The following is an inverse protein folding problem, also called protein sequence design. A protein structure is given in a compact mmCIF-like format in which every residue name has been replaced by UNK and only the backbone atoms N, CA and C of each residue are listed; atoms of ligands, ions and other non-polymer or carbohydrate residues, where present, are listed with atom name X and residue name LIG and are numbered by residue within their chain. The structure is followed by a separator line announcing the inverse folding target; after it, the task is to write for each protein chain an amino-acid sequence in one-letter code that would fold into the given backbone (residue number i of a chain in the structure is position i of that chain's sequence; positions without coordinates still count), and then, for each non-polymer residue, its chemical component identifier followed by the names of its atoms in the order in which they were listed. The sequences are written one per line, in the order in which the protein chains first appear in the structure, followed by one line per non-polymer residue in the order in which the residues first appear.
data_IF_303587099575
#
_entry.id   IF_303587099575
#
_cell.length_a   1.000
_cell.length_b   1.000
_cell.length_c   1.000
_cell.angle_alpha   90.00
_cell.angle_beta   90.00
_cell.angle_gamma   90.00
#
_symmetry.space_group_name_H-M   'P 1'
#
loop_
_entity.id
_entity.type
_entity.pdbx_description
1 polymer ?
#
# COMPACT_ATOMS: atom_id res chain seq x y z
N UNK A 1 16.59 24.33 2.50
CA UNK A 1 17.57 23.20 2.56
C UNK A 1 18.16 22.69 1.19
N UNK A 2 19.43 22.71 1.37
CA UNK A 2 19.97 21.37 0.01
C UNK A 2 19.39 19.98 -0.45
N UNK A 3 19.22 19.40 -1.75
CA UNK A 3 18.59 18.16 -1.33
C UNK A 3 19.13 17.20 -0.70
N UNK A 4 20.11 17.06 -0.38
CA UNK A 4 21.08 15.95 0.36
C UNK A 4 20.87 16.05 1.87
N UNK A 5 20.90 17.40 2.19
CA UNK A 5 20.62 17.91 3.76
C UNK A 5 18.65 17.19 4.13
N UNK A 6 18.61 17.84 3.18
CA UNK A 6 16.86 17.73 3.66
C UNK A 6 16.44 15.64 3.55
N UNK A 7 16.85 15.36 2.38
CA UNK A 7 16.98 13.46 2.25
C UNK A 7 17.75 13.19 3.81
N UNK A 8 18.72 13.50 4.01
CA UNK A 8 19.16 12.98 5.68
C UNK A 8 17.71 13.49 6.52
N UNK A 9 17.60 14.77 6.40
CA UNK A 9 16.38 15.26 7.45
C UNK A 9 15.32 13.89 7.67
N UNK A 10 14.65 13.45 5.73
CA UNK A 10 13.42 12.68 5.86
C UNK A 10 13.90 11.46 6.16
N UNK A 11 15.31 10.59 6.16
CA UNK A 11 15.78 9.57 6.64
C UNK A 11 15.75 9.71 7.97
N UNK A 12 16.20 10.43 8.68
CA UNK A 12 16.38 10.63 10.25
C UNK A 12 15.00 11.06 11.01
N UNK A 13 14.18 11.68 10.28
CA UNK A 13 12.48 11.86 10.93
C UNK A 13 12.12 10.23 9.98
N UNK A 14 12.37 9.49 9.72
CA UNK A 14 11.80 7.85 9.20
C UNK A 14 11.92 7.07 10.29
N UNK A 15 13.26 7.13 10.98
CA UNK A 15 13.87 6.16 11.76
C UNK A 15 13.14 6.41 13.45
N UNK A 16 13.15 7.98 13.31
CA UNK A 16 12.27 8.44 14.73
C UNK A 16 10.90 8.10 14.44
N UNK A 17 10.13 7.22 13.70
CA UNK A 17 9.11 7.03 13.24
C UNK A 17 9.03 5.14 13.12
N UNK A 18 9.83 4.75 13.80
CA UNK A 18 10.00 3.13 13.93
C UNK A 18 10.95 2.72 12.20
N UNK A 19 11.28 3.31 11.50
CA UNK A 19 11.99 2.10 10.20
C UNK A 19 13.43 1.82 10.95
N UNK A 20 13.95 1.15 10.48
CA UNK A 20 14.98 0.56 10.59
C UNK A 20 16.27 1.51 8.71
N UNK A 21 16.98 2.05 9.22
CA UNK A 21 18.04 2.40 7.76
C UNK A 21 18.59 1.78 7.40
N UNK A 22 18.72 1.13 6.25
CA UNK A 22 19.66 -0.04 6.01
C UNK A 22 20.82 0.83 4.95
N UNK A 23 21.85 0.94 5.87
CA UNK A 23 23.31 1.38 5.06
C UNK A 23 23.80 1.00 4.11
N UNK A 24 23.81 -0.74 4.65
CA UNK A 24 24.80 -1.51 3.21
C UNK A 24 24.04 -1.88 2.28
N UNK A 25 22.44 -1.75 2.04
CA UNK A 25 21.22 -1.58 0.90
C UNK A 25 21.15 0.06 0.45
N UNK A 26 22.39 0.90 0.69
CA UNK A 26 21.37 2.35 0.07
C UNK A 26 22.69 2.40 -0.79
N UNK A 27 22.48 3.38 -1.79
CA UNK A 27 23.18 3.48 -3.10
C UNK A 27 23.65 2.04 -3.68
N UNK A 28 23.00 1.64 -4.03
CA UNK A 28 23.17 0.02 -4.45
C UNK A 28 22.19 0.04 -5.59
N UNK A 29 22.82 -0.98 -6.14
CA UNK A 29 21.89 -1.13 -7.41
C UNK A 29 20.37 -2.18 -6.91
N UNK A 30 19.65 -2.20 -7.48
CA UNK A 30 18.62 -3.16 -7.90
C UNK A 30 18.71 -4.47 -7.66
N UNK A 31 20.26 -5.16 -7.71
CA UNK A 31 20.32 -6.80 -7.68
C UNK A 31 20.60 -6.87 -6.03
N UNK A 32 20.93 -6.00 -5.17
CA UNK A 32 20.90 -6.24 -3.81
C UNK A 32 19.73 -6.26 -2.76
N UNK A 33 18.69 -5.14 -3.74
CA UNK A 33 17.39 -5.54 -3.02
C UNK A 33 16.87 -7.11 -2.91
N UNK A 34 17.02 -7.60 -4.15
CA UNK A 34 16.84 -9.20 -4.04
C UNK A 34 17.40 -9.89 -3.33
N UNK A 35 18.93 -9.73 -2.95
CA UNK A 35 19.82 -10.64 -2.17
C UNK A 35 18.83 -10.42 -0.47
N UNK A 36 18.71 -8.92 -0.46
CA UNK A 36 17.96 -8.74 1.01
C UNK A 36 17.05 -9.25 1.05
N UNK A 37 16.10 -9.39 0.19
CA UNK A 37 14.73 -10.08 -0.14
C UNK A 37 14.76 -11.65 0.34
N UNK A 38 15.86 -11.92 -0.58
CA UNK A 38 16.04 -13.35 -0.02
C UNK A 38 16.29 -14.07 1.40
N UNK A 39 16.93 -13.00 1.73
CA UNK A 39 17.56 -13.09 3.17
C UNK A 39 16.38 -13.02 4.20
N UNK A 40 15.31 -12.61 4.01
CA UNK A 40 14.30 -12.02 4.90
C UNK A 40 13.37 -13.11 4.55
N UNK A 41 13.08 -13.68 3.16
CA UNK A 41 12.03 -14.69 3.00
C UNK A 41 12.60 -16.25 4.02
N UNK A 42 14.13 -16.13 3.62
CA UNK A 42 14.67 -17.46 4.26
C UNK A 42 14.36 -17.54 5.40
N UNK A 43 14.81 -16.15 6.09
CA UNK A 43 14.47 -16.11 8.02
C UNK A 43 12.83 -16.27 8.42
N UNK A 44 11.89 -15.49 7.29
CA UNK A 44 10.15 -15.78 7.99
C UNK A 44 9.83 -16.86 7.39
N UNK A 45 10.44 -18.16 6.59
CA UNK A 45 9.76 -19.22 5.83
C UNK A 45 10.64 -20.37 6.92
N UNK A 46 11.58 -19.83 7.42
CA UNK A 46 12.48 -20.73 8.07
C UNK A 46 12.09 -22.36 8.42
N UNK A 47 10.74 -22.13 9.24
CA UNK A 47 10.10 -23.14 9.79
C UNK A 47 9.39 -23.89 8.41
N UNK A 48 8.77 -23.68 7.61
CA UNK A 48 8.64 -23.91 6.28
C UNK A 48 9.25 -24.61 5.28
N UNK A 49 10.60 -23.83 5.40
CA UNK A 49 11.54 -24.31 4.49
C UNK A 49 12.79 -25.42 5.39
N UNK A 50 12.02 -26.20 6.52
CA UNK A 50 12.66 -26.55 7.53
C UNK A 50 14.33 -26.93 7.54
N UNK A 51 14.48 -25.49 7.83
CA UNK A 51 16.19 -24.98 8.44
C UNK A 51 16.80 -24.94 6.90
N UNK A 52 17.17 -25.57 5.56
CA UNK A 52 17.64 -25.83 4.70
C UNK A 52 16.78 -23.94 3.41
N UNK A 53 17.65 -23.30 3.62
CA UNK A 53 17.34 -21.71 2.77
C UNK A 53 17.07 -22.34 1.04
N UNK A 54 16.36 -21.28 0.78
CA UNK A 54 16.46 -21.21 -0.83
C UNK A 54 17.15 -21.27 -1.88
N UNK A 55 17.57 -22.36 -2.60
CA UNK A 55 18.53 -22.61 -3.50
C UNK A 55 18.13 -21.46 -4.87
N UNK A 56 19.62 -21.02 -5.66
CA UNK A 56 19.54 -20.46 -6.21
C UNK A 56 17.96 -20.68 -7.39
N UNK A 57 18.15 -21.86 -8.19
CA UNK A 57 16.75 -22.19 -9.01
C UNK A 57 15.48 -22.48 -8.23
N UNK A 58 14.95 -22.20 -6.94
CA UNK A 58 14.00 -21.80 -6.18
C UNK A 58 13.80 -20.06 -6.07
N UNK A 59 14.92 -19.54 -5.78
CA UNK A 59 14.63 -17.92 -5.94
C UNK A 59 14.25 -17.76 -7.20
N UNK A 60 15.19 -18.07 -8.38
CA UNK A 60 14.64 -17.83 -9.72
C UNK A 60 13.52 -17.90 -9.54
N UNK A 61 12.13 -19.34 -9.41
CA UNK A 61 11.07 -20.04 -9.40
C UNK A 61 10.23 -18.63 -9.03
N UNK A 62 10.62 -18.30 -7.52
CA UNK A 62 10.18 -17.24 -7.22
C UNK A 62 9.94 -15.28 -7.99
N UNK A 63 11.18 -15.17 -8.02
CA UNK A 63 11.26 -13.95 -9.29
C UNK A 63 10.57 -14.16 -10.10
N UNK A 64 10.31 -15.35 -10.98
CA UNK A 64 9.50 -15.63 -12.37
C UNK A 64 8.24 -15.27 -11.46
N UNK A 65 7.81 -15.70 -10.83
CA UNK A 65 6.46 -15.58 -10.00
C UNK A 65 6.14 -13.82 -10.16
N UNK A 66 7.38 -13.22 -9.93
CA UNK A 66 6.48 -11.64 -9.49
C UNK A 66 6.46 -10.91 -10.69
N UNK A 67 7.06 -11.91 -12.20
CA UNK A 67 6.83 -11.22 -13.53
C UNK A 67 5.44 -11.38 -13.68
N UNK A 68 4.51 -12.22 -13.17
CA UNK A 68 2.81 -12.33 -13.29
C UNK A 68 2.45 -10.58 -12.66
N UNK A 69 3.10 -10.05 -11.71
CA UNK A 69 2.38 -8.94 -11.58
C UNK A 69 2.07 -7.74 -12.61
N UNK A 70 1.37 -7.83 -13.41
CA UNK A 70 1.38 -6.44 -14.22
C UNK A 70 1.06 -5.13 -13.94
N UNK A 71 0.33 -4.71 -13.16
CA UNK A 71 -0.20 -4.00 -12.53
C UNK A 71 -0.07 -3.46 -10.93
N UNK A 72 0.07 -2.54 -10.17
CA UNK A 72 -0.13 -2.39 -9.30
C UNK A 72 -1.47 -3.28 -8.15
N UNK A 73 -2.42 -3.47 -8.80
CA UNK A 73 -3.58 -4.01 -8.64
C UNK A 73 -3.34 -5.45 -8.44
N UNK A 74 -2.34 -6.08 -9.29
CA UNK A 74 -2.09 -7.62 -8.96
C UNK A 74 -1.08 -8.02 -7.52
N UNK A 75 -0.06 -7.10 -7.58
CA UNK A 75 0.75 -6.96 -6.74
C UNK A 75 -0.50 -6.78 -5.01
N UNK A 76 -1.38 -5.73 -4.95
CA UNK A 76 -2.23 -5.70 -3.75
C UNK A 76 -2.76 -6.82 -3.56
N UNK A 77 -3.54 -7.72 -4.57
CA UNK A 77 -3.87 -8.86 -4.81
C UNK A 77 -3.32 -10.35 -3.76
N UNK A 78 -1.89 -9.84 -4.10
CA UNK A 78 -0.63 -11.03 -3.83
C UNK A 78 -0.20 -10.69 -2.35
N UNK A 79 -0.33 -8.96 -2.12
CA UNK A 79 0.33 -8.52 -0.83
C UNK A 79 -1.38 -8.63 0.20
N UNK A 80 -2.49 -9.11 -0.40
CA UNK A 80 -3.32 -9.05 0.34
C UNK A 80 -3.63 -10.45 1.04
N UNK A 81 -3.76 -11.57 -0.04
CA UNK A 81 -3.19 -12.69 0.27
C UNK A 81 -4.93 -13.54 0.98
N UNK A 82 -4.39 -14.92 1.13
CA UNK A 82 -5.64 -15.54 1.61
C UNK A 82 -5.44 -15.31 3.65
N UNK A 83 -6.40 -14.54 4.17
CA UNK A 83 -6.88 -14.19 5.67
C UNK A 83 -5.39 -13.28 6.31
N UNK A 84 -5.17 -12.49 5.58
CA UNK A 84 -4.62 -11.11 5.32
C UNK A 84 -2.91 -11.70 5.36
N UNK A 85 -2.43 -12.89 4.83
CA UNK A 85 -0.88 -13.23 4.61
C UNK A 85 -0.89 -13.25 3.38
N UNK A 86 0.01 -12.63 2.59
CA UNK A 86 0.56 -12.40 1.43
C UNK A 86 1.52 -13.95 0.74
N UNK A 87 1.30 -14.60 -0.55
CA UNK A 87 2.17 -15.62 -0.28
C UNK A 87 2.85 -16.02 -1.48
N UNK A 88 3.80 -16.45 -2.09
CA UNK A 88 4.21 -16.73 -3.43
C UNK A 88 4.39 -18.57 -3.32
N UNK A 89 4.02 -19.33 -4.46
CA UNK A 89 3.71 -20.92 -4.71
C UNK A 89 5.57 -20.73 -4.96
N UNK A 90 5.83 -21.69 -4.44
CA UNK A 90 6.73 -22.76 -4.92
C UNK A 90 6.97 -24.11 -4.83
N UNK A 91 7.57 -24.59 -5.73
CA UNK A 91 8.04 -26.12 -6.35
C UNK A 91 9.97 -26.16 -5.75
N UNK A 92 10.02 -27.08 -4.65
CA UNK A 92 11.17 -27.06 -3.84
C UNK A 92 12.41 -28.19 -4.79
N UNK A 93 13.23 -28.33 -4.47
CA UNK A 93 14.10 -29.00 -5.65
C UNK A 93 13.88 -30.61 -5.22
N UNK A 94 13.32 -30.66 -4.08
CA UNK A 94 12.87 -32.11 -3.87
C UNK A 94 11.77 -32.24 -4.35
N UNK A 95 11.08 -31.48 -4.90
CA UNK A 95 9.36 -31.55 -5.68
C UNK A 95 8.39 -31.34 -4.27
N UNK A 96 8.68 -30.69 -3.10
CA UNK A 96 7.96 -30.41 -2.47
C UNK A 96 7.03 -29.40 -2.57
N UNK A 97 5.65 -28.94 -2.40
CA UNK A 97 5.30 -27.63 -2.92
C UNK A 97 4.80 -27.14 -1.67
N UNK A 98 4.91 -25.55 -1.73
CA UNK A 98 4.94 -24.48 -0.57
C UNK A 98 4.36 -23.58 -1.21
N UNK A 99 3.81 -22.80 -0.20
CA UNK A 99 3.67 -21.08 -0.22
C UNK A 99 4.23 -20.51 0.56
N UNK A 100 5.11 -19.80 0.10
CA UNK A 100 6.15 -18.85 0.72
C UNK A 100 5.41 -17.83 1.60
N UNK A 101 5.41 -17.13 2.65
CA UNK A 101 4.79 -16.10 3.31
C UNK A 101 5.57 -14.54 2.62
N UNK A 102 5.48 -13.86 2.54
CA UNK A 102 6.40 -12.38 1.86
C UNK A 102 5.24 -11.57 2.57
N UNK A 103 3.89 -11.40 3.08
CA UNK A 103 3.81 -10.18 3.54
C UNK A 103 2.51 -10.33 4.50
N UNK A 104 2.58 -9.53 5.53
CA UNK A 104 1.66 -9.58 6.88
C UNK A 104 0.80 -8.74 7.14
N UNK A 105 -0.46 -8.39 6.69
CA UNK A 105 -1.16 -7.38 6.57
C UNK A 105 -1.76 -7.30 8.09
N UNK A 106 -1.94 -8.31 8.73
CA UNK A 106 -2.30 -7.77 9.96
C UNK A 106 -1.74 -7.74 10.83
N UNK A 107 -0.01 -7.96 10.79
CA UNK A 107 0.74 -8.08 11.51
C UNK A 107 1.42 -6.44 11.91
N UNK A 108 0.71 -5.46 12.28
CA UNK A 108 1.15 -4.44 11.71
C UNK A 108 1.88 -3.84 13.27
N UNK A 109 2.88 -3.13 12.89
CA UNK A 109 3.56 -2.91 14.08
C UNK A 109 4.19 -4.06 15.08
N UNK A 110 4.45 -4.90 14.88
CA UNK A 110 5.02 -6.22 15.44
C UNK A 110 5.00 -7.39 14.93
N UNK A 111 5.01 -8.69 15.21
CA UNK A 111 5.08 -9.99 14.76
C UNK A 111 6.34 -10.25 14.04
N UNK A 112 6.04 -10.45 12.84
CA UNK A 112 7.03 -11.00 11.86
C UNK A 112 7.49 -9.54 11.10
N UNK A 113 6.77 -8.43 10.97
CA UNK A 113 7.26 -7.55 9.85
C UNK A 113 8.18 -6.71 10.42
N UNK A 114 9.16 -6.50 9.43
CA UNK A 114 10.83 -5.71 9.41
C UNK A 114 9.93 -4.08 8.62
N UNK A 115 10.40 -3.57 8.76
CA UNK A 115 10.72 -2.05 8.22
C UNK A 115 11.47 -1.29 8.36
N UNK A 116 12.09 -1.24 6.80
CA UNK A 116 13.38 -0.64 6.44
C UNK A 116 13.18 0.50 5.11
N UNK A 117 14.32 1.37 5.49
CA UNK A 117 14.04 2.53 4.73
C UNK A 117 15.94 2.38 4.07
N UNK A 118 15.86 2.41 2.67
CA UNK A 118 16.97 2.62 1.68
C UNK A 118 16.91 3.65 0.57
N UNK A 119 17.88 4.51 0.29
CA UNK A 119 18.46 5.38 -0.39
C UNK A 119 18.97 4.71 -1.76
N UNK A 120 18.73 5.84 -2.65
CA UNK A 120 19.96 6.37 -3.60
C UNK A 120 20.10 5.06 -4.23
N UNK A 121 18.92 4.06 -4.74
CA UNK A 121 18.70 2.85 -5.37
C UNK A 121 18.87 3.15 -7.17
N UNK A 122 19.92 2.11 -7.25
CA UNK A 122 19.84 2.74 -9.13
C UNK A 122 19.33 1.83 -9.39
N UNK A 123 18.90 1.42 -10.89
CA UNK A 123 18.42 1.18 -12.02
C UNK A 123 19.68 0.64 -13.22
N UNK A 124 20.11 0.05 -13.16
CA UNK A 124 21.09 -0.07 -14.66
C UNK A 124 20.05 -0.96 -15.57
N UNK A 125 19.95 -1.27 -15.58
CA UNK A 125 18.63 -2.74 -16.51
C UNK A 125 17.64 -2.19 -16.87
N UNK A 126 17.10 -1.22 -17.57
CA UNK A 126 15.72 -1.64 -18.03
C UNK A 126 15.16 -1.64 -19.37
N UNK A 127 14.17 -2.12 -19.31
CA UNK A 127 13.03 -3.19 -20.14
C UNK A 127 13.09 -2.35 -21.30
N UNK A 128 13.38 -1.23 -21.06
CA UNK A 128 12.38 -0.34 -22.38
C UNK A 128 13.63 0.85 -22.95
N UNK A 129 14.64 0.97 -21.54
CA UNK A 129 15.56 2.23 -21.54
C UNK A 129 16.99 1.76 -21.86
N UNK A 130 17.45 1.77 -23.12
CA UNK A 130 19.26 0.65 -23.15
C UNK A 130 20.08 1.37 -22.90
N UNK A 131 20.20 2.98 -22.03
CA UNK A 131 21.41 3.68 -21.72
C UNK A 131 20.51 4.32 -20.88
N UNK A 132 19.31 4.51 -19.96
CA UNK A 132 19.06 5.70 -18.87
C UNK A 132 19.38 5.05 -17.18
N UNK A 133 20.23 5.18 -16.92
CA UNK A 133 20.34 5.10 -15.07
C UNK A 133 18.94 5.50 -14.87
N UNK A 134 18.51 4.69 -14.29
CA UNK A 134 17.33 5.82 -13.16
C UNK A 134 17.59 5.47 -11.43
N UNK A 135 17.50 6.75 -10.56
CA UNK A 135 17.59 6.52 -9.46
C UNK A 135 16.48 7.19 -8.61
N UNK A 136 16.46 5.88 -7.54
CA UNK A 136 15.27 6.46 -6.66
C UNK A 136 15.88 7.13 -5.24
N UNK A 137 15.25 8.34 -4.71
CA UNK A 137 15.55 8.88 -4.32
C UNK A 137 15.62 8.27 -2.77
N UNK A 138 14.42 7.85 -1.79
CA UNK A 138 14.17 6.90 -0.70
C UNK A 138 12.84 5.97 -1.14
N UNK A 139 13.19 4.73 -1.07
CA UNK A 139 12.17 3.64 -0.82
C UNK A 139 12.13 3.09 0.25
N UNK A 140 10.81 2.60 0.95
CA UNK A 140 10.47 2.19 2.00
C UNK A 140 10.15 0.54 2.01
N UNK A 141 10.60 -0.14 2.48
CA UNK A 141 10.62 -1.56 2.56
C UNK A 141 9.42 -2.19 3.55
N UNK A 142 8.83 -2.94 3.45
CA UNK A 142 7.81 -4.29 4.40
C UNK A 142 8.10 -5.51 4.16
N UNK A 143 8.98 -5.97 5.22
CA UNK A 143 9.23 -7.53 4.55
C UNK A 143 10.90 -7.48 3.18
N UNK A 144 11.31 -6.60 3.33
CA UNK A 144 12.52 -6.20 1.83
C UNK A 144 11.57 -6.01 0.68
N UNK A 145 9.85 -6.07 0.68
CA UNK A 145 9.23 -5.92 -0.36
C UNK A 145 9.10 -4.25 -0.38
N UNK A 146 9.73 -3.78 -1.56
CA UNK A 146 9.13 -2.25 -1.85
C UNK A 146 7.70 -2.03 -2.05
N UNK A 147 7.45 -0.88 -0.88
CA UNK A 147 5.98 -0.85 -1.20
C UNK A 147 5.73 0.85 -1.24
N UNK A 148 6.50 1.70 -0.71
CA UNK A 148 6.54 3.43 -0.92
C UNK A 148 7.47 3.57 -1.74
N UNK A 149 7.82 4.65 -2.67
CA UNK A 149 8.55 4.99 -3.31
C UNK A 149 8.34 6.40 -3.43
N UNK A 150 9.71 7.13 -2.82
CA UNK A 150 9.50 8.92 -2.76
C UNK A 150 10.77 9.43 -3.29
N UNK A 151 9.95 10.48 -4.11
CA UNK A 151 10.93 11.53 -4.94
C UNK A 151 10.57 13.05 -4.13
N UNK A 152 12.49 13.38 -3.83
CA UNK A 152 12.28 14.80 -2.97
C UNK A 152 12.15 15.99 -3.88
N UNK A 153 12.10 17.20 -3.65
CA UNK A 153 12.43 18.31 -4.46
C UNK A 153 12.59 19.46 -3.91
N UNK A 154 13.47 19.79 -4.03
CA UNK A 154 14.00 21.38 -3.69
C UNK A 154 13.30 22.67 -3.88
N UNK A 155 12.14 22.83 -3.10
CA UNK A 155 11.05 23.83 -3.01
C UNK A 155 11.71 25.18 -4.04
N UNK A 156 13.33 25.19 -4.13
CA UNK A 156 13.43 26.69 -4.80
C UNK A 156 13.18 26.21 -6.01
N UNK A 157 12.69 25.76 -6.73
CA UNK A 157 12.78 25.01 -8.08
C UNK A 157 11.13 25.44 -8.71
N UNK A 158 10.15 26.04 -7.83
CA UNK A 158 8.84 26.08 -7.82
C UNK A 158 8.05 24.97 -8.22
N UNK A 159 8.28 23.77 -8.81
CA UNK A 159 7.94 23.14 -9.79
C UNK A 159 8.00 21.72 -9.03
N UNK A 160 7.50 21.13 -7.76
CA UNK A 160 7.13 19.81 -7.22
C UNK A 160 6.35 18.52 -7.98
N UNK A 161 5.64 19.40 -9.38
CA UNK A 161 5.22 18.22 -10.32
C UNK A 161 5.95 17.73 -11.30
N UNK A 162 7.14 18.12 -11.37
CA UNK A 162 8.45 17.65 -12.40
C UNK A 162 8.64 16.29 -11.22
N UNK A 163 8.49 16.41 -10.00
CA UNK A 163 8.61 14.75 -9.23
C UNK A 163 7.62 13.71 -10.30
N UNK A 164 6.19 14.38 -10.37
CA UNK A 164 4.93 13.71 -10.62
C UNK A 164 5.46 13.04 -12.28
N UNK A 165 5.88 13.45 -12.98
CA UNK A 165 6.69 13.30 -14.18
C UNK A 165 7.51 12.65 -14.53
N UNK A 166 8.61 12.92 -13.51
CA UNK A 166 9.83 11.59 -13.23
C UNK A 166 8.75 10.05 -12.91
N UNK A 167 7.90 10.31 -12.28
CA UNK A 167 7.29 9.25 -11.91
C UNK A 167 6.94 8.10 -13.00
N UNK A 168 5.94 9.04 -13.88
CA UNK A 168 5.67 8.15 -15.14
C UNK A 168 6.73 8.06 -16.09
N UNK A 169 7.76 8.39 -16.10
CA UNK A 169 8.87 8.09 -16.76
C UNK A 169 9.58 7.12 -16.50
N UNK A 170 9.29 6.93 -15.25
CA UNK A 170 10.06 5.79 -14.33
C UNK A 170 9.40 4.58 -14.92
N UNK A 171 8.01 4.47 -14.47
CA UNK A 171 7.11 3.98 -15.40
C UNK A 171 7.13 3.11 -16.61
N UNK A 172 7.23 4.13 -17.63
CA UNK A 172 7.74 3.58 -19.12
C UNK A 172 8.62 3.41 -19.47
N UNK A 173 10.03 3.69 -18.32
CA UNK A 173 11.34 2.97 -18.78
C UNK A 173 11.34 1.66 -18.24
N UNK A 174 9.88 1.01 -17.55
CA UNK A 174 9.48 -0.33 -16.59
C UNK A 174 10.76 -0.58 -15.45
N UNK A 175 10.78 0.40 -14.76
CA UNK A 175 11.22 0.43 -13.25
C UNK A 175 10.18 -0.54 -12.43
N UNK A 176 8.73 -0.13 -12.62
CA UNK A 176 7.87 -1.01 -11.65
C UNK A 176 7.70 -2.60 -11.93
N UNK A 177 8.92 -3.82 -12.39
CA UNK A 177 8.70 -4.42 -12.62
C UNK A 177 9.14 -5.74 -11.20
N UNK A 178 8.87 -7.15 -11.40
CA UNK A 178 9.45 -7.93 -10.75
C UNK A 178 9.22 -7.62 -9.04
N UNK A 179 10.76 -7.33 -7.77
CA UNK A 179 10.36 -6.88 -6.63
C UNK A 179 9.57 -5.76 -6.97
N UNK A 180 9.67 -4.92 -7.26
CA UNK A 180 9.28 -3.13 -7.46
C UNK A 180 7.76 -3.27 -7.90
N UNK A 181 7.74 -4.39 -8.47
CA UNK A 181 5.73 -4.56 -8.99
C UNK A 181 5.13 -4.18 -7.74
N UNK A 182 5.77 -4.24 -6.24
CA UNK A 182 4.79 -4.10 -5.15
C UNK A 182 4.99 -3.05 -4.26
N UNK A 183 5.39 -2.27 -5.41
CA UNK A 183 5.20 -0.24 -4.63
C UNK A 183 3.49 -0.69 -5.25
N UNK A 184 3.30 0.43 -3.63
CA UNK A 184 1.74 0.65 -3.75
C UNK A 184 1.35 2.35 -3.91
N UNK A 185 2.41 2.83 -2.71
CA UNK A 185 2.09 4.51 -3.24
C UNK A 185 3.26 5.11 -3.59
N UNK A 186 3.27 6.10 -3.79
CA UNK A 186 4.32 7.29 -4.95
C UNK A 186 4.13 8.07 -3.32
N UNK A 187 5.16 8.95 -2.96
CA UNK A 187 5.37 10.45 -2.29
C UNK A 187 6.37 11.34 -2.83
N UNK A 188 5.60 12.58 -3.35
CA UNK A 188 6.34 13.66 -3.26
C UNK A 188 6.50 14.49 -2.66
N UNK A 189 7.75 15.08 -1.74
CA UNK A 189 8.22 15.77 -0.64
C UNK A 189 9.32 16.69 -0.76
N UNK A 190 8.90 17.71 -0.71
CA UNK A 190 10.05 19.32 -0.30
C UNK A 190 9.31 19.81 0.91
N UNK A 191 10.20 20.80 1.80
CA UNK A 191 10.31 20.91 3.22
C UNK A 191 8.77 21.45 3.89
N UNK A 192 7.65 22.29 2.50
CA UNK A 192 6.58 22.65 2.96
C UNK A 192 5.40 22.09 2.09
N UNK A 193 5.60 20.87 1.26
CA UNK A 193 5.02 20.50 0.55
C UNK A 193 5.27 18.73 0.37
N UNK A 194 3.73 18.21 1.05
CA UNK A 194 3.74 16.41 1.04
C UNK A 194 2.75 16.06 0.02
N UNK A 195 2.88 15.14 -0.83
CA UNK A 195 1.66 14.49 -1.22
C UNK A 195 1.88 13.17 -1.61
N UNK A 196 1.11 12.11 -1.83
CA UNK A 196 0.49 11.39 -2.16
C UNK A 196 -0.17 10.73 -2.80
N UNK A 197 0.40 9.69 -3.86
CA UNK A 197 -0.88 8.59 -4.73
C UNK A 197 -0.83 7.70 -4.60
N UNK A 198 -1.94 6.69 -5.03
CA UNK A 198 -1.43 4.93 -5.10
C UNK A 198 -0.64 5.13 -6.82
N UNK A 199 0.29 4.03 -6.44
CA UNK A 199 0.78 3.87 -8.25
C UNK A 199 -0.04 3.89 -9.20
N UNK A 200 -0.07 4.49 -10.28
CA UNK A 200 -0.54 4.19 -11.38
C UNK A 200 -0.41 2.86 -12.00
N UNK A 201 -1.50 2.13 -12.52
CA UNK A 201 -1.82 0.99 -13.29
C UNK A 201 -0.53 0.87 -14.66
N UNK A 202 -0.20 2.22 -15.27
CA UNK A 202 1.27 1.97 -15.96
C UNK A 202 0.96 3.77 -15.89
N UNK A 203 2.02 3.91 -17.06
CA UNK A 203 2.49 5.22 -17.33
C UNK A 203 1.56 6.45 -18.23
N UNK A 204 0.48 5.79 -18.97
CA UNK A 204 -0.26 7.04 -19.65
C UNK A 204 -1.81 7.04 -18.27
N UNK A 205 -1.51 6.20 -17.45
CA UNK A 205 -2.59 6.58 -16.07
C UNK A 205 -2.41 7.63 -15.27
N UNK A 206 -1.01 7.96 -15.25
CA UNK A 206 -0.28 9.22 -13.94
C UNK A 206 -1.54 10.51 -14.98
N UNK A 207 -2.21 10.78 -13.40
CA UNK A 207 -3.58 11.59 -13.52
C UNK A 207 -3.30 12.62 -12.04
N UNK A 208 -2.73 14.20 -12.54
CA UNK A 208 -2.56 14.72 -11.24
C UNK A 208 -3.37 14.91 -10.15
N UNK A 209 -4.86 15.23 -10.33
CA UNK A 209 -6.00 14.95 -9.95
C UNK A 209 -6.32 14.34 -8.99
N UNK A 210 -5.09 12.74 -8.80
CA UNK A 210 -5.61 11.97 -7.91
C UNK A 210 -4.13 12.08 -6.79
N UNK A 211 -3.26 13.07 -7.09
CA UNK A 211 -2.08 13.54 -6.25
C UNK A 211 -2.75 14.66 -5.01
N UNK A 212 -2.56 13.80 -3.81
CA UNK A 212 -3.60 14.41 -2.76
C UNK A 212 -2.60 14.97 -1.40
N UNK A 213 -2.72 16.20 -0.94
CA UNK A 213 -2.48 16.44 0.31
C UNK A 213 -2.77 15.70 1.17
N UNK A 214 -2.56 16.10 2.68
CA UNK A 214 -2.45 15.37 3.76
C UNK A 214 -3.50 16.86 4.60
N UNK A 215 -4.61 16.13 5.08
CA UNK A 215 -5.42 17.42 6.31
C UNK A 215 -5.43 16.48 7.52
N UNK A 216 -4.79 17.08 8.37
CA UNK A 216 -5.02 16.64 9.51
C UNK A 216 -6.66 16.38 10.50
N UNK A 217 -6.79 15.77 11.88
CA UNK A 217 -7.97 15.80 12.11
C UNK A 217 -9.05 16.77 12.45
N UNK A 218 -8.35 17.92 12.27
CA UNK A 218 -9.22 18.76 12.36
C UNK A 218 -9.31 19.93 11.21
N UNK A 219 -8.73 18.88 10.37
CA UNK A 219 -8.95 19.62 8.90
C UNK A 219 -8.41 20.80 8.44
N UNK A 220 -6.98 20.57 8.79
CA UNK A 220 -6.12 21.69 8.76
C UNK A 220 -4.90 21.17 7.49
N UNK A 221 -4.63 21.78 6.48
CA UNK A 221 -3.95 21.05 5.73
C UNK A 221 -2.64 21.34 6.39
N UNK A 222 -1.84 19.60 6.71
CA UNK A 222 -0.04 19.27 6.49
C UNK A 222 1.09 19.27 5.19
N UNK A 223 1.75 20.92 5.47
CA UNK A 223 2.15 21.18 4.41
C UNK A 223 3.46 20.76 5.16
N UNK A 224 3.91 20.77 6.23
CA UNK A 224 5.33 20.30 6.85
C UNK A 224 5.48 18.64 6.77
N UNK A 225 6.79 18.51 6.17
CA UNK A 225 7.06 16.91 5.90
C UNK A 225 6.98 16.06 7.08
N UNK A 226 7.81 16.87 7.96
CA UNK A 226 8.12 16.17 9.24
C UNK A 226 6.91 15.89 9.71
N UNK A 227 6.14 16.82 9.74
CA UNK A 227 4.54 16.00 10.45
C UNK A 227 3.78 15.58 9.78
N UNK A 228 4.08 15.45 8.60
CA UNK A 228 3.34 14.66 7.48
C UNK A 228 3.95 13.08 7.29
N UNK A 229 5.60 13.13 7.78
CA UNK A 229 6.06 11.51 7.62
C UNK A 229 5.72 11.16 9.29
N UNK A 230 5.24 11.70 10.37
CA UNK A 230 4.66 11.33 11.62
C UNK A 230 3.28 10.65 11.03
N UNK A 231 2.42 11.57 10.40
CA UNK A 231 0.94 10.85 10.42
C UNK A 231 0.42 10.22 9.42
N UNK A 232 1.43 10.41 8.26
CA UNK A 232 1.38 9.01 6.90
C UNK A 232 2.17 7.97 7.15
N UNK A 233 3.44 8.55 7.15
CA UNK A 233 4.85 7.55 6.79
C UNK A 233 5.35 6.60 7.81
N UNK A 234 5.06 7.06 8.96
CA UNK A 234 5.68 6.57 10.19
C UNK A 234 5.06 5.05 10.59
N UNK A 235 5.37 4.09 11.26
CA UNK A 235 4.78 2.68 11.61
C UNK A 235 4.23 3.16 13.29
N UNK A 236 2.95 2.90 12.84
CA UNK A 236 2.06 1.85 12.07
C UNK A 236 1.24 2.05 10.90
N UNK A 237 1.21 4.02 10.72
CA UNK A 237 0.75 4.59 9.66
C UNK A 237 1.11 4.20 8.08
N UNK A 238 1.90 3.93 7.95
CA UNK A 238 2.04 3.74 6.42
C UNK A 238 2.12 2.43 5.65
N UNK A 239 1.73 0.98 7.03
CA UNK A 239 1.69 0.07 6.86
C UNK A 239 -0.02 -0.41 6.68
N UNK A 240 -1.00 0.42 7.77
CA UNK A 240 -2.53 0.65 6.86
C UNK A 240 -2.45 1.32 5.58
N UNK A 241 -1.46 2.17 5.56
CA UNK A 241 -1.92 2.83 4.21
C UNK A 241 -1.97 1.69 3.05
N UNK A 242 -0.94 1.06 3.32
CA UNK A 242 -0.86 0.27 1.29
C UNK A 242 -1.89 -1.18 2.15
N UNK A 243 -2.21 -1.97 3.02
CA UNK A 243 -3.11 -2.77 3.34
C UNK A 243 -4.69 -2.22 3.40
N UNK A 244 -4.91 -1.27 4.36
CA UNK A 244 -6.37 -0.86 5.10
C UNK A 244 -6.96 -0.15 3.91
N UNK A 245 -6.22 1.11 3.94
CA UNK A 245 -6.47 2.13 2.89
C UNK A 245 -6.38 2.44 1.28
N UNK A 246 -6.22 0.65 1.13
CA UNK A 246 -5.76 0.98 -0.90
C UNK A 246 -7.16 0.50 -0.91
N UNK A 247 -8.14 0.75 -2.51
CA UNK A 247 -8.72 0.13 -2.53
C UNK A 247 -8.50 -0.17 -4.48
N UNK A 248 -8.84 -1.51 -3.80
CA UNK A 248 -8.53 -1.80 -5.31
C UNK A 248 -9.47 -1.94 -6.30
N UNK A 249 -9.50 -1.29 -7.72
CA UNK A 249 -10.48 -1.40 -8.78
C UNK A 249 -10.25 -2.57 -9.79
N UNK A 250 -10.68 -3.71 -9.89
CA UNK A 250 -11.10 -4.99 -10.64
C UNK A 250 -11.45 -4.65 -11.65
N UNK A 251 -12.57 -3.79 -12.03
CA UNK A 251 -13.53 -3.14 -13.02
C UNK A 251 -12.11 -2.80 -14.61
N UNK A 252 -11.22 -1.99 -13.45
CA UNK A 252 -10.23 -0.88 -14.31
C UNK A 252 -8.56 -1.46 -14.26
N UNK A 253 -8.49 -2.98 -13.95
CA UNK A 253 -7.34 -3.28 -12.88
C UNK A 253 -6.45 -1.95 -12.40
N UNK A 254 -6.75 -1.24 -11.49
CA UNK A 254 -6.64 -0.39 -11.11
C UNK A 254 -6.20 -0.23 -9.72
N UNK A 255 -5.27 0.58 -8.82
CA UNK A 255 -5.65 0.57 -7.60
C UNK A 255 -5.80 2.18 -7.16
N UNK A 256 -6.15 2.79 -5.82
CA UNK A 256 -6.88 3.79 -5.50
C UNK A 256 -6.37 3.82 -3.85
N UNK A 257 -6.16 5.01 -3.66
CA UNK A 257 -5.57 5.65 -1.84
C UNK A 257 -6.75 6.11 -1.42
N UNK A 258 -7.25 5.92 -0.11
CA UNK A 258 -8.43 6.96 0.18
C UNK A 258 -7.44 8.20 0.71
N UNK A 259 -8.21 9.34 0.22
CA UNK A 259 -7.91 10.51 1.02
C UNK A 259 -7.97 10.65 2.50
N UNK A 260 -7.35 11.92 3.10
CA UNK A 260 -7.06 11.60 4.46
C UNK A 260 -8.57 12.04 5.27
N UNK A 261 -9.36 12.69 4.70
CA UNK A 261 -10.86 12.88 5.54
C UNK A 261 -11.51 11.18 5.56
N UNK A 262 -11.29 10.32 4.05
CA UNK A 262 -11.85 9.35 4.24
C UNK A 262 -11.20 8.14 5.02
N UNK A 263 -9.96 8.60 5.38
CA UNK A 263 -9.33 7.28 6.49
C UNK A 263 -9.65 7.84 7.62
N UNK A 264 -9.53 9.28 7.81
CA UNK A 264 -10.11 9.75 9.39
C UNK A 264 -11.21 8.88 9.33
N UNK A 265 -12.62 9.10 8.78
CA UNK A 265 -14.07 8.59 8.92
C UNK A 265 -14.09 7.47 9.03
N UNK A 266 -13.21 6.41 8.14
CA UNK A 266 -13.27 5.19 8.65
C UNK A 266 -12.37 4.64 9.76
N UNK A 267 -11.30 5.15 10.34
CA UNK A 267 -10.81 5.10 11.14
C UNK A 267 -11.71 5.60 13.00
N UNK A 268 -12.24 6.50 13.02
CA UNK A 268 -13.46 6.18 14.00
C UNK A 268 -14.53 5.91 13.78
N UNK A 269 -14.78 5.38 12.63
CA UNK A 269 -15.87 4.13 12.96
C UNK A 269 -15.61 3.06 13.99
N UNK A 270 -14.43 2.68 13.31
CA UNK A 270 -13.82 1.49 13.86
C UNK A 270 -13.70 1.35 14.93
N UNK A 271 -12.72 2.83 15.48
CA UNK A 271 -12.92 3.29 16.98
C UNK A 271 -13.53 2.77 18.22
N UNK A 272 -14.57 3.86 17.28
CA UNK A 272 -16.39 3.39 18.48
C UNK A 272 -16.81 2.26 18.12
N UNK A 273 -16.44 1.18 16.99
CA UNK A 273 -17.04 -0.17 17.21
C UNK A 273 -15.76 -1.10 17.99
N UNK A 274 -14.34 -0.73 18.37
CA UNK A 274 -13.66 -0.95 19.36
C UNK A 274 -14.23 -0.82 20.74
N UNK A 275 -14.36 0.05 20.45
CA UNK A 275 -14.96 0.85 22.40
C UNK A 275 -16.45 -0.27 22.68
N UNK A 276 -17.33 -0.56 21.70
CA UNK A 276 -18.37 -0.78 22.11
C UNK A 276 -18.19 -2.56 22.66
N UNK A 277 -17.02 -2.92 21.83
CA UNK A 277 -16.45 -3.88 21.57
C UNK A 277 -15.57 -4.71 23.38
N UNK A 278 -15.10 -3.35 23.60
CA UNK A 278 -14.74 -3.88 24.92
C UNK A 278 -15.29 -3.21 25.99
N UNK A 279 -16.60 -2.59 26.15
CA UNK A 279 -17.43 -2.25 27.38
C UNK A 279 -18.68 -3.25 26.95
N UNK A 280 -18.92 -3.80 26.36
CA UNK A 280 -19.70 -5.02 26.00
C UNK A 280 -21.23 -4.75 26.29
N UNK A 281 -21.28 -2.80 25.70
CA UNK A 281 -22.54 -2.40 25.46
C UNK A 281 -22.69 -1.98 24.37
N UNK A 282 -23.52 -2.56 23.33
CA UNK A 282 -23.86 -1.82 22.37
C UNK A 282 -24.68 -0.23 22.85
N UNK A 283 -23.50 0.76 22.25
CA UNK A 283 -24.62 1.95 21.80
C UNK A 283 -25.42 1.70 20.99
N UNK A 284 -27.33 2.17 21.30
CA UNK A 284 -28.23 2.07 20.42
C UNK A 284 -27.88 3.45 19.61
N UNK A 285 -26.81 4.24 19.70
CA UNK A 285 -26.91 5.78 18.87
C UNK A 285 -25.92 5.30 18.07
N UNK A 286 -25.79 5.05 16.72
CA UNK A 286 -24.04 4.85 15.99
C UNK A 286 -23.39 5.98 15.93
N UNK A 287 -23.71 6.74 14.84
CA UNK A 287 -22.75 8.27 14.29
C UNK A 287 -23.19 8.34 12.75
N UNK A 288 -23.02 9.78 12.63
CA UNK A 288 -23.17 9.88 11.09
C UNK A 288 -21.99 10.41 10.78
N UNK A 289 -21.60 10.60 9.09
CA UNK A 289 -20.07 11.37 8.13
C UNK A 289 -20.96 12.28 7.36
N UNK A 290 -20.39 13.49 7.23
CA UNK A 290 -20.85 14.06 6.56
C UNK A 290 -20.10 14.68 5.87
N UNK A 291 -20.14 14.19 4.25
CA UNK A 291 -19.32 14.25 2.65
C UNK A 291 -19.96 14.59 1.85
N UNK A 292 -19.52 16.08 1.38
CA UNK A 292 -20.08 16.57 0.20
C UNK A 292 -20.36 15.85 -1.02
N UNK A 293 -21.28 16.24 -1.92
CA UNK A 293 -21.22 15.09 -3.36
C UNK A 293 -19.94 15.24 -4.05
N UNK A 294 -19.61 14.07 -4.44
CA UNK A 294 -18.97 13.91 -5.63
C UNK A 294 -17.83 13.54 -4.97
N UNK A 295 -17.70 13.76 -3.08
CA UNK A 295 -16.10 13.43 -2.70
C UNK A 295 -15.71 12.05 -2.21
N UNK A 296 -16.60 10.96 -2.94
CA UNK A 296 -16.07 9.67 -2.56
C UNK A 296 -16.70 9.01 -1.35
N UNK A 297 -17.79 9.37 -1.02
CA UNK A 297 -18.40 8.70 -0.34
C UNK A 297 -18.73 6.89 0.02
N UNK A 298 -19.40 6.85 -1.44
CA UNK A 298 -19.18 5.02 -2.02
C UNK A 298 -17.85 4.28 -1.36
N UNK A 299 -17.32 4.90 -1.91
CA UNK A 299 -15.40 4.60 -1.21
C UNK A 299 -15.06 4.27 0.20
N UNK A 300 -15.30 4.94 0.80
CA UNK A 300 -15.57 5.35 1.96
C UNK A 300 -16.44 4.08 2.88
N UNK A 301 -17.57 4.17 2.05
CA UNK A 301 -18.68 3.22 3.01
C UNK A 301 -18.29 1.88 2.89
N UNK A 302 -17.99 1.54 1.34
CA UNK A 302 -17.55 0.02 1.28
C UNK A 302 -16.37 -0.34 2.26
N UNK A 303 -15.07 0.78 2.14
CA UNK A 303 -14.16 0.15 3.12
C UNK A 303 -14.47 -0.54 4.66
N UNK A 304 -15.52 0.82 4.73
CA UNK A 304 -16.21 0.74 6.34
C UNK A 304 -16.64 -0.33 6.20
N UNK A 305 -17.14 -0.91 5.17
CA UNK A 305 -18.71 -2.03 5.83
C UNK A 305 -17.48 -3.49 5.32
N UNK A 306 -16.51 -3.96 4.81
CA UNK A 306 -15.57 -4.81 4.15
C UNK A 306 -14.85 -4.29 5.82
N UNK A 307 -14.14 -3.61 6.14
CA UNK A 307 -13.48 -4.00 7.24
C UNK A 307 -14.35 -4.09 8.83
N UNK A 308 -15.40 -4.12 8.32
CA UNK A 308 -16.50 -4.88 9.27
C UNK A 308 -17.11 -6.11 9.49
N UNK A 309 -17.08 -6.32 8.04
CA UNK A 309 -17.58 -8.12 7.71
C UNK A 309 -15.96 -8.82 7.68
N UNK A 310 -15.06 -8.42 7.91
CA UNK A 310 -13.65 -9.15 8.32
C UNK A 310 -13.93 -9.14 10.00
N UNK A 311 -13.89 -8.62 10.50
CA UNK A 311 -14.25 -8.94 12.02
C UNK A 311 -14.78 -9.94 12.34
N UNK A 312 -14.31 -10.75 13.63
CA UNK A 312 -14.64 -12.27 13.94
C UNK A 312 -16.04 -12.21 14.71
N UNK A 313 -16.49 -11.40 15.40
CA UNK A 313 -18.00 -10.63 16.15
C UNK A 313 -19.19 -10.32 15.39
N UNK A 314 -18.50 -9.98 14.28
CA UNK A 314 -19.54 -9.20 13.14
C UNK A 314 -20.16 -10.30 12.06
N UNK A 315 -21.24 -10.73 12.75
CA UNK A 315 -22.23 -11.33 12.09
C UNK A 315 -22.40 -10.95 10.62
N UNK A 316 -23.08 -9.99 10.38
CA UNK A 316 -23.75 -9.67 9.04
C UNK A 316 -23.47 -7.80 8.89
N UNK A 317 -23.00 -7.20 7.58
CA UNK A 317 -23.23 -5.62 7.73
C UNK A 317 -24.71 -5.71 6.79
N UNK A 318 -25.00 -4.70 6.96
CA UNK A 318 -26.42 -4.55 6.51
C UNK A 318 -25.86 -2.76 5.79
N UNK A 319 -26.05 -2.99 3.97
CA UNK A 319 -25.45 -2.01 3.76
C UNK A 319 -26.77 -1.25 2.78
N UNK A 320 -27.17 -0.17 3.24
CA UNK A 320 -28.62 0.30 3.04
C UNK A 320 -28.66 1.88 2.38
N UNK A 321 -29.68 1.63 1.01
CA UNK A 321 -29.50 2.76 -0.15
C UNK A 321 -30.86 3.04 -0.13
N UNK A 322 -31.32 4.34 -0.59
CA UNK A 322 -32.50 4.88 -1.09
C UNK A 322 -33.60 4.20 -2.02
N UNK A 323 -33.12 4.13 -2.94
CA UNK A 323 -33.14 3.58 -4.49
C UNK A 323 -33.01 2.30 -4.73
N UNK A 324 -33.42 1.51 -5.81
CA UNK A 324 -33.20 0.15 -6.40
C UNK A 324 -32.48 0.32 -7.32
N UNK A 325 -32.44 1.21 -8.29
CA UNK A 325 -31.40 1.61 -9.23
C UNK A 325 -29.86 1.89 -8.74
N UNK A 326 -30.19 2.53 -7.48
CA UNK A 326 -28.41 2.89 -6.82
C UNK A 326 -28.15 1.35 -6.02
N UNK A 327 -29.33 0.34 -5.43
CA UNK A 327 -29.15 -0.83 -5.05
C UNK A 327 -27.82 -1.75 -6.04
N UNK A 328 -28.33 -1.89 -6.90
CA UNK A 328 -27.71 -2.82 -8.36
C UNK A 328 -26.06 -1.42 -8.91
N UNK A 329 -26.08 -0.44 -8.94
CA UNK A 329 -25.26 0.12 -9.17
C UNK A 329 -23.73 0.37 -7.75
N UNK A 330 -24.44 0.37 -6.72
CA UNK A 330 -23.66 -0.09 -5.35
C UNK A 330 -23.18 -1.64 -5.34
N UNK A 331 -24.15 -2.55 -5.87
CA UNK A 331 -23.79 -3.87 -5.84
C UNK A 331 -22.33 -3.69 -6.65
N UNK A 332 -22.45 -3.50 -7.92
CA UNK A 332 -21.13 -3.65 -8.82
C UNK A 332 -19.77 -3.06 -8.38
N UNK A 333 -20.24 -1.79 -7.95
CA UNK A 333 -19.37 -0.96 -7.16
C UNK A 333 -18.85 -1.90 -6.15
N UNK A 334 -19.53 -2.58 -5.17
CA UNK A 334 -18.88 -3.21 -4.08
C UNK A 334 -18.11 -4.62 -4.68
N UNK A 335 -18.93 -5.14 -5.66
CA UNK A 335 -17.97 -5.74 -6.04
C UNK A 335 -16.67 -5.36 -7.18
N UNK A 336 -16.54 -4.44 -7.79
CA UNK A 336 -15.62 -3.72 -8.09
C UNK A 336 -14.62 -3.54 -7.28
N UNK A 337 -14.31 -3.26 -6.18
CA UNK A 337 -14.00 -2.83 -4.83
C UNK A 337 -13.27 -3.75 -4.21
N UNK A 338 -14.22 -4.98 -4.19
CA UNK A 338 -13.61 -6.41 -3.49
C UNK A 338 -12.78 -7.07 -3.96
N UNK A 339 -12.09 -7.61 -3.09
CA UNK A 339 -10.71 -8.72 -3.33
C UNK A 339 -12.13 -9.81 -4.15
N UNK A 340 -11.11 -10.62 -4.79
CA UNK A 340 -12.06 -12.07 -5.86
C UNK A 340 -12.40 -12.66 -4.32
N UNK A 341 -11.94 -12.98 -3.23
CA UNK A 341 -12.14 -13.72 -1.80
C UNK A 341 -13.00 -12.95 -1.22
N UNK A 342 -13.85 -11.94 -1.16
CA UNK A 342 -14.76 -10.70 -0.80
C UNK A 342 -16.12 -10.95 -1.54
N UNK A 343 -16.10 -11.22 -2.93
CA UNK A 343 -17.08 -10.72 -3.56
C UNK A 343 -18.25 -12.08 -3.74
N UNK A 344 -17.98 -13.19 -3.09
CA UNK A 344 -19.10 -14.17 -2.83
C UNK A 344 -19.97 -13.61 -1.99
N UNK A 345 -19.30 -13.16 -0.38
CA UNK A 345 -19.68 -12.65 0.63
C UNK A 345 -20.99 -11.06 0.30
N UNK A 346 -21.00 -10.79 -0.67
CA UNK A 346 -21.78 -9.62 -1.48
C UNK A 346 -23.09 -10.82 -2.00
N UNK A 347 -24.31 -9.72 -0.97
CA UNK A 347 -25.49 -10.24 -1.57
C UNK A 347 -26.47 -9.10 -1.57
N UNK A 348 -27.72 -9.04 -2.55
CA UNK A 348 -28.96 -7.87 -2.63
C UNK A 348 -29.81 -8.70 -2.31
N UNK A 349 -30.43 -8.06 -0.72
CA UNK A 349 -31.77 -8.43 -0.21
C UNK A 349 -32.31 -7.41 -0.56
N UNK A 350 -33.15 -7.71 -1.58
CA UNK A 350 -34.76 -6.74 -1.62
C UNK A 350 -35.40 -6.89 -0.92
N UNK A 351 -36.14 -6.03 -0.15
CA UNK A 351 -37.28 -5.92 0.68
C UNK A 351 -38.47 -6.53 0.23
N UNK A 352 -38.92 -7.73 1.27
CA UNK A 352 -40.39 -7.90 0.55
C UNK A 352 -41.10 -7.05 1.00
N UNK A 353 -41.96 -6.47 0.05
CA UNK A 353 -43.12 -5.97 0.46
C UNK A 353 -44.62 -6.55 1.02
#
# INVERSE_FOLDING_TARGET
MAEDKFEQAVIDKLKSEGWEYLTDYSSVTVDRLYDHWRDIMNANNRKRLEDTPLSDNEFEQVKLELTKNKTPYDAQLMLAGAGGVGTVPLNRDDGTQLELEIFYGDEVAGGHSRYEVVNQITFTDLATSLSSKRRIDIMLLINGLPVAHIEEKDESLQNQWNAFEQFQKYDGDGMYTGLFSFVQVQFVLSQNSAHYFARPKNSDSYNRDFAFGWRDDAGKDVTNTMTFIHEVMGIPALHRLVTVNMIPDAANDNLMVMRSYQIQATRQILDRMREMDQNGLVEKEGGYVWHTTGSGKTVTSFKVAQLLASRPRVEDVLFIVDRVDLVNQTYENFKSFAYKTFENRIQVVNGVN
#
